data_IF_608018406935
#
_entry.id   IF_608018406935
#
_cell.length_a   1.000
_cell.length_b   1.000
_cell.length_c   1.000
_cell.angle_alpha   90.00
_cell.angle_beta   90.00
_cell.angle_gamma   90.00
#
_symmetry.space_group_name_H-M   'P 1'
#
loop_
_entity.id
_entity.type
_entity.pdbx_description
1 polymer ?
#
# COMPACT_ATOMS: atom_id res chain seq x y z
N UNK A 1 8.34 4.95 12.25
CA UNK A 1 8.63 4.04 11.40
C UNK A 1 8.92 4.31 9.80
N UNK A 2 9.68 2.99 9.40
CA UNK A 2 9.78 3.18 8.15
C UNK A 2 9.00 2.46 7.47
N UNK A 3 8.86 2.47 5.87
CA UNK A 3 7.95 2.15 4.63
C UNK A 3 7.55 0.43 4.62
N UNK A 4 6.20 0.03 5.01
CA UNK A 4 6.01 -1.38 5.42
C UNK A 4 5.83 -1.90 4.11
N UNK A 5 6.52 -1.90 2.75
CA UNK A 5 6.37 -2.51 1.75
C UNK A 5 7.78 -1.89 1.04
N UNK A 6 8.51 -3.13 1.05
CA UNK A 6 10.08 -2.10 -0.11
C UNK A 6 10.08 -2.34 -1.54
N UNK A 7 10.56 -2.17 -2.09
CA UNK A 7 10.62 -1.99 -3.76
C UNK A 7 10.97 -3.27 -4.10
N UNK A 8 11.98 -4.00 -3.61
CA UNK A 8 11.89 -5.24 -3.99
C UNK A 8 10.55 -6.25 -3.41
N UNK A 9 10.15 -5.91 -2.60
CA UNK A 9 8.36 -6.77 -2.65
C UNK A 9 7.31 -6.76 -3.35
N UNK A 10 7.45 -5.08 -4.27
CA UNK A 10 6.61 -4.77 -5.00
C UNK A 10 7.23 -5.22 -6.24
N UNK A 11 8.66 -5.49 -6.50
CA UNK A 11 9.22 -5.84 -7.80
C UNK A 11 8.81 -7.94 -7.86
N UNK A 12 8.68 -8.10 -7.04
CA UNK A 12 8.52 -9.73 -7.13
C UNK A 12 6.98 -9.67 -7.41
N UNK A 13 6.25 -8.97 -6.66
CA UNK A 13 4.73 -9.02 -6.86
C UNK A 13 4.06 -8.57 -8.61
N UNK A 14 4.76 -7.88 -8.84
CA UNK A 14 4.86 -7.36 -10.38
C UNK A 14 5.55 -8.29 -11.45
N UNK A 15 6.67 -9.19 -11.14
CA UNK A 15 7.28 -10.52 -11.52
C UNK A 15 8.01 -9.39 -12.11
N UNK A 16 8.59 -8.60 -11.42
CA UNK A 16 10.07 -7.80 -12.39
C UNK A 16 11.26 -8.49 -11.55
N UNK A 17 12.12 -8.10 -12.51
CA UNK A 17 13.52 -8.73 -12.20
C UNK A 17 13.86 -7.26 -10.87
N UNK A 18 14.94 -8.41 -9.74
CA UNK A 18 14.58 -7.84 -8.53
C UNK A 18 16.23 -6.62 -8.81
N UNK A 19 15.75 -5.39 -8.28
CA UNK A 19 16.62 -4.44 -8.41
C UNK A 19 17.53 -4.33 -9.74
N UNK A 20 16.96 -4.88 -10.54
CA UNK A 20 17.43 -4.45 -12.27
C UNK A 20 16.19 -4.26 -13.04
N UNK A 21 15.53 -3.53 -12.68
CA UNK A 21 14.31 -2.94 -13.22
C UNK A 21 14.57 -1.58 -13.53
N UNK A 22 15.12 -0.40 -13.26
CA UNK A 22 15.81 0.92 -13.42
C UNK A 22 14.78 1.49 -13.29
N UNK A 23 13.52 1.27 -12.56
CA UNK A 23 12.12 1.44 -12.30
C UNK A 23 11.98 1.84 -10.77
N UNK A 24 12.87 2.03 -10.13
CA UNK A 24 12.59 1.93 -8.30
C UNK A 24 12.40 3.22 -7.97
N UNK A 25 12.55 3.89 -8.34
CA UNK A 25 12.20 5.61 -7.85
C UNK A 25 10.67 5.91 -8.14
N UNK A 26 10.26 5.15 -9.30
CA UNK A 26 8.81 5.22 -9.59
C UNK A 26 8.38 4.13 -8.80
N UNK A 27 8.72 2.87 -8.52
CA UNK A 27 8.11 1.93 -7.86
C UNK A 27 7.91 2.29 -6.25
N UNK A 28 8.99 3.44 -5.57
CA UNK A 28 9.22 4.12 -4.27
C UNK A 28 7.85 4.30 -4.46
N UNK A 29 7.47 5.33 -5.04
CA UNK A 29 6.59 6.59 -5.44
C UNK A 29 5.11 5.97 -5.45
N UNK A 30 5.23 4.84 -5.96
CA UNK A 30 3.78 3.99 -5.63
C UNK A 30 3.66 3.42 -4.67
N UNK A 31 4.39 2.53 -3.97
CA UNK A 31 3.95 2.55 -2.79
C UNK A 31 3.67 3.59 -1.71
N UNK A 32 4.47 4.96 -1.78
CA UNK A 32 4.11 5.95 -1.12
C UNK A 32 2.74 6.70 -1.40
N UNK A 33 2.16 6.71 -2.47
CA UNK A 33 1.10 6.63 -3.08
C UNK A 33 0.00 6.01 -2.40
N UNK A 34 -0.22 4.38 -2.31
CA UNK A 34 -0.76 3.44 -2.07
C UNK A 34 -0.79 3.54 -0.65
N UNK A 35 -0.20 4.01 -0.13
CA UNK A 35 0.25 3.96 1.92
C UNK A 35 -0.52 4.79 2.39
N UNK A 36 -0.44 6.06 1.41
CA UNK A 36 -1.59 7.56 1.85
C UNK A 36 -2.86 6.72 1.33
N UNK A 37 -3.39 6.78 0.42
CA UNK A 37 -4.68 6.19 0.05
C UNK A 37 -5.33 5.27 0.76
N UNK A 38 -4.12 4.40 1.48
CA UNK A 38 -4.84 3.52 2.65
C UNK A 38 -5.18 4.24 3.95
N UNK A 39 -3.97 5.08 4.53
CA UNK A 39 -4.16 5.67 5.34
C UNK A 39 -5.77 6.60 5.38
N UNK A 40 -6.19 7.02 4.38
CA UNK A 40 -7.02 8.01 4.18
C UNK A 40 -8.23 7.04 4.40
N UNK A 41 -8.12 6.05 3.60
CA UNK A 41 -9.27 4.95 3.91
C UNK A 41 -9.40 4.44 5.54
N UNK A 42 -8.53 4.22 5.88
CA UNK A 42 -8.77 3.98 7.46
C UNK A 42 -9.04 5.40 8.71
N UNK A 43 -8.60 6.20 8.12
CA UNK A 43 -8.61 7.55 9.00
C UNK A 43 -7.76 7.32 10.27
N UNK A 44 -6.30 6.78 9.71
CA UNK A 44 -5.31 6.26 10.44
C UNK A 44 -3.81 6.29 10.15
N UNK A 45 -3.18 6.99 11.27
CA UNK A 45 -1.19 6.65 10.12
C UNK A 45 -0.77 5.33 10.31
N UNK A 46 0.05 4.67 9.47
CA UNK A 46 0.58 3.42 9.38
C UNK A 46 1.70 3.67 9.32
N UNK A 47 2.49 4.76 9.12
CA UNK A 47 3.99 4.99 9.15
C UNK A 47 4.04 6.24 10.44
N UNK A 48 5.54 6.72 10.50
CA UNK A 48 5.62 8.06 11.50
C UNK A 48 5.93 7.83 12.59
N UNK A 49 5.41 9.09 13.25
CA UNK A 49 5.62 8.67 15.02
C UNK A 49 3.93 8.16 15.78
N UNK A 50 3.07 9.11 14.98
CA UNK A 50 1.90 8.47 15.26
C UNK A 50 1.52 7.43 14.28
N UNK A 51 1.94 6.58 14.12
CA UNK A 51 1.32 5.11 14.00
C UNK A 51 0.53 4.55 14.64
N UNK A 52 -0.55 3.98 14.43
CA UNK A 52 -1.69 3.95 14.98
C UNK A 52 -2.02 2.58 15.30
N UNK A 53 -1.57 1.90 14.52
CA UNK A 53 -1.90 -0.18 13.74
C UNK A 53 -1.32 -0.78 14.42
N UNK A 54 -1.80 -1.99 15.22
CA UNK A 54 -1.44 -3.04 15.69
C UNK A 54 -0.20 -3.90 14.82
N UNK A 55 0.52 -4.61 15.31
CA UNK A 55 1.64 -5.26 14.41
C UNK A 55 0.64 -6.16 13.21
N UNK A 56 -0.32 -6.97 13.64
CA UNK A 56 -1.27 -7.52 12.87
C UNK A 56 -1.88 -6.92 12.15
N UNK A 57 -2.68 -5.77 12.67
CA UNK A 57 -3.10 -4.95 11.70
C UNK A 57 -2.43 -4.85 10.37
N UNK A 58 -1.43 -4.27 10.78
CA UNK A 58 0.18 -3.49 10.17
C UNK A 58 0.42 -4.72 9.01
N UNK A 59 0.39 -6.03 9.56
CA UNK A 59 0.42 -6.83 8.12
C UNK A 59 -0.57 -6.91 7.31
N UNK A 60 -1.71 -7.08 7.58
CA UNK A 60 -2.77 -6.77 6.74
C UNK A 60 -2.73 -5.10 5.90
N UNK A 61 -2.45 -4.33 6.67
CA UNK A 61 -2.06 -2.85 5.88
C UNK A 61 -0.88 -2.98 4.74
N UNK A 62 0.17 -3.64 4.87
CA UNK A 62 1.01 -3.83 3.87
C UNK A 62 0.76 -4.61 2.80
N UNK A 63 -0.28 -5.50 3.19
CA UNK A 63 -1.09 -6.51 2.36
C UNK A 63 -1.40 -5.60 1.33
N UNK A 64 -2.58 -4.85 2.01
CA UNK A 64 -3.24 -3.97 0.96
C UNK A 64 -2.38 -2.52 0.09
N UNK A 65 -1.21 -2.13 0.46
CA UNK A 65 -0.57 -1.24 0.27
C UNK A 65 0.29 -1.96 -0.89
N UNK A 66 0.55 -3.25 -0.90
CA UNK A 66 1.56 -3.93 -2.00
C UNK A 66 0.27 -3.98 -3.40
N UNK A 67 -0.59 -4.90 -2.72
CA UNK A 67 -1.85 -4.73 -3.88
C UNK A 67 -2.26 -3.51 -4.70
N UNK A 68 -2.56 -2.76 -3.88
CA UNK A 68 -2.62 -1.35 -4.51
C UNK A 68 -1.49 -0.97 -5.31
N UNK A 69 -0.19 -0.77 -4.96
CA UNK A 69 0.40 -0.49 -5.54
C UNK A 69 0.86 -0.96 -7.17
N UNK A 70 1.03 -2.33 -6.87
CA UNK A 70 0.89 -3.42 -7.86
C UNK A 70 -0.38 -3.17 -9.49
N UNK A 71 -2.12 -2.76 -8.49
CA UNK A 71 -2.15 -2.33 -9.36
C UNK A 71 -2.32 -0.90 -9.71
N UNK A 72 -1.84 0.15 -9.38
CA UNK A 72 -2.05 1.46 -9.52
C UNK A 72 -0.32 1.18 -11.07
N UNK A 73 0.59 0.20 -10.52
CA UNK A 73 1.39 0.45 -11.49
C UNK A 73 1.27 -0.29 -12.96
N UNK A 74 -0.08 -1.45 -13.00
CA UNK A 74 -0.51 -1.74 -13.85
C UNK A 74 -1.35 -1.02 -14.53
N UNK A 75 -2.35 -0.36 -14.26
CA UNK A 75 -3.62 0.25 -14.23
C UNK A 75 -3.23 1.98 -14.45
N UNK A 76 -2.23 2.81 -15.40
CA UNK A 76 -1.71 3.71 -15.02
C UNK A 76 -2.66 5.06 -15.68
N UNK A 77 -3.49 4.69 -16.44
CA UNK A 77 -4.54 5.55 -16.95
C UNK A 77 -5.98 5.90 -16.16
N UNK A 78 -5.56 5.16 -14.99
CA UNK A 78 -6.92 5.82 -13.86
C UNK A 78 -7.89 4.53 -13.89
N UNK A 79 -8.06 4.09 -12.51
CA UNK A 79 -9.68 3.68 -12.24
C UNK A 79 -9.96 3.92 -11.33
N UNK A 80 -11.58 3.88 -10.99
CA UNK A 80 -12.04 4.97 -10.23
C UNK A 80 -12.20 3.96 -8.75
N UNK A 81 -11.14 4.44 -7.66
CA UNK A 81 -10.58 4.39 -6.88
C UNK A 81 -10.45 3.00 -5.76
N UNK A 82 -10.13 2.39 -4.47
CA UNK A 82 -9.72 0.99 -4.99
C UNK A 82 -10.46 0.13 -4.82
N UNK A 83 -9.09 -1.17 -5.36
CA UNK A 83 -9.33 -2.02 -5.96
C UNK A 83 -10.45 -2.99 -4.91
N UNK A 84 -11.72 -3.44 -5.27
CA UNK A 84 -12.65 -3.88 -4.11
C UNK A 84 -11.62 -5.29 -3.36
N UNK A 85 -10.83 -5.74 -3.48
CA UNK A 85 -10.68 -6.53 -2.57
C UNK A 85 -9.46 -6.00 -1.77
N UNK A 86 -9.12 -4.98 -1.90
CA UNK A 86 -8.06 -4.07 -0.51
C UNK A 86 -9.36 -3.19 0.27
N UNK A 87 -10.50 -3.29 -0.53
CA UNK A 87 -10.92 -2.30 0.22
C UNK A 87 -11.84 -3.47 1.36
N UNK A 88 -12.10 -4.86 1.31
CA UNK A 88 -12.66 -5.76 1.85
C UNK A 88 -11.66 -6.23 2.90
N UNK A 89 -9.84 -6.21 2.64
CA UNK A 89 -8.94 -6.36 3.66
C UNK A 89 -9.08 -5.13 4.51
N UNK A 90 -9.40 -4.07 4.19
CA UNK A 90 -9.11 -2.63 5.59
C UNK A 90 -10.66 -2.20 6.02
N UNK A 91 -11.18 -2.72 5.26
CA UNK A 91 -13.01 -2.97 6.31
C UNK A 91 -12.79 -2.89 7.68
N UNK A 92 -12.00 -3.75 8.09
CA UNK A 92 -11.77 -4.17 9.74
C UNK A 92 -11.09 -2.94 10.29
N UNK A 93 -10.04 -2.88 9.55
CA UNK A 93 -9.41 -1.98 10.29
C UNK A 93 -9.81 -0.34 10.49
N UNK A 94 -10.46 -0.07 9.35
CA UNK A 94 -11.48 1.11 9.27
C UNK A 94 -11.63 1.92 10.74
N UNK A 95 -11.45 3.13 11.33
CA UNK A 95 -11.75 3.86 12.54
C UNK A 95 -13.04 4.45 12.24
N UNK A 96 -14.51 3.91 12.76
CA UNK A 96 -15.19 4.24 12.62
C UNK A 96 -15.17 5.45 13.63
N UNK A 97 -15.90 6.87 13.10
CA UNK A 97 -16.17 8.22 13.79
C UNK A 97 -17.69 8.31 14.07
N UNK A 98 -18.16 7.94 15.51
CA UNK A 98 -19.23 8.18 15.56
C UNK A 98 -20.06 9.70 15.49
#
# INVERSE_FOLDING_TARGET
>A
MAEPVSVAQLEVQLRLAVGGSGEEASLAALIVAARRAVENFLDRSVVGDDASLSADDLLVAALAILMLAAHLYENRDGGDGLPGVVGVLLWPLRRWSV
#
